data_IF_203479726676
#
_entry.id   IF_203479726676
#
_cell.length_a   1.000
_cell.length_b   1.000
_cell.length_c   1.000
_cell.angle_alpha   90.00
_cell.angle_beta   90.00
_cell.angle_gamma   90.00
#
_symmetry.space_group_name_H-M   'P 1'
#
loop_
_entity.id
_entity.type
_entity.pdbx_description
1 polymer ?
#
# COMPACT_ATOMS: atom_id res chain seq x y z
N UNK A 1 -18.22 -17.87 -17.90
CA UNK A 1 -17.78 -16.83 -16.45
C UNK A 1 -17.88 -17.94 -15.81
N UNK A 2 -16.78 -17.68 -14.94
CA UNK A 2 -16.47 -18.57 -13.21
C UNK A 2 -17.39 -17.92 -12.10
N UNK A 3 -18.08 -17.26 -12.58
CA UNK A 3 -19.38 -16.87 -11.29
C UNK A 3 -18.88 -16.03 -10.19
N UNK A 4 -17.25 -15.49 -10.29
CA UNK A 4 -16.31 -14.87 -9.54
C UNK A 4 -17.18 -13.17 -9.62
N UNK A 5 -17.43 -12.82 -8.31
CA UNK A 5 -17.58 -11.43 -7.75
C UNK A 5 -16.99 -10.71 -7.73
N UNK A 6 -15.74 -9.53 -8.82
CA UNK A 6 -14.88 -8.57 -8.21
C UNK A 6 -14.64 -7.63 -9.22
N UNK A 7 -14.23 -6.85 -8.86
CA UNK A 7 -13.55 -5.12 -9.76
C UNK A 7 -12.66 -5.68 -10.40
N UNK A 8 -12.71 -4.76 -11.04
CA UNK A 8 -11.39 -4.74 -11.91
C UNK A 8 -11.09 -3.75 -12.27
N UNK A 9 -10.32 -2.40 -11.78
CA UNK A 9 -9.88 -1.52 -12.02
C UNK A 9 -8.74 -1.39 -12.60
N UNK A 10 -7.86 -0.14 -13.45
CA UNK A 10 -6.57 0.47 -13.77
C UNK A 10 -6.19 0.89 -12.65
N UNK A 11 -4.79 0.64 -11.88
CA UNK A 11 -3.82 1.69 -11.18
C UNK A 11 -3.11 2.34 -11.95
N UNK A 12 -3.26 3.73 -11.72
CA UNK A 12 -2.18 4.25 -11.96
C UNK A 12 -0.98 4.59 -10.88
N UNK A 13 -0.10 4.82 -11.40
CA UNK A 13 1.34 4.34 -10.56
C UNK A 13 1.62 5.88 -10.56
N UNK A 14 2.09 6.19 -9.22
CA UNK A 14 2.85 7.95 -8.68
C UNK A 14 3.81 8.08 -9.34
N UNK A 15 3.90 9.16 -9.89
CA UNK A 15 4.99 9.62 -10.85
C UNK A 15 5.94 10.14 -10.10
N UNK A 16 6.32 9.98 -8.54
CA UNK A 16 7.44 9.41 -7.93
C UNK A 16 7.85 8.38 -7.44
N UNK A 17 7.15 7.42 -8.20
CA UNK A 17 7.37 6.02 -7.58
C UNK A 17 8.25 5.59 -8.92
N UNK A 18 7.26 5.85 -10.13
CA UNK A 18 8.24 5.88 -11.22
C UNK A 18 9.69 6.32 -11.15
N UNK A 19 9.30 7.57 -11.26
CA UNK A 19 11.16 8.40 -11.04
C UNK A 19 11.81 7.60 -10.13
N UNK A 20 11.66 7.12 -8.80
CA UNK A 20 12.36 6.67 -8.19
C UNK A 20 12.72 5.26 -9.04
N UNK A 21 11.97 4.13 -9.09
CA UNK A 21 12.30 2.88 -9.86
C UNK A 21 13.25 3.52 -11.51
N UNK A 22 13.03 4.36 -11.91
CA UNK A 22 13.89 4.94 -13.18
C UNK A 22 15.23 5.05 -12.48
N UNK A 23 15.73 5.98 -11.80
CA UNK A 23 17.05 6.19 -10.72
C UNK A 23 17.44 4.76 -10.27
N UNK A 24 16.61 3.75 -9.82
CA UNK A 24 17.23 3.00 -8.90
C UNK A 24 17.54 1.76 -9.95
N UNK A 25 17.13 1.55 -11.68
CA UNK A 25 17.71 0.77 -12.00
C UNK A 25 17.90 1.31 -13.63
N UNK A 26 18.68 2.47 -13.36
CA UNK A 26 19.15 3.24 -14.37
C UNK A 26 18.41 2.88 -16.05
N UNK A 27 17.07 3.06 -15.62
CA UNK A 27 16.07 2.46 -17.04
C UNK A 27 15.40 3.79 -17.64
N UNK A 28 15.55 4.09 -18.87
CA UNK A 28 15.02 5.01 -19.72
C UNK A 28 13.58 5.18 -19.59
N UNK A 29 12.60 6.06 -19.37
CA UNK A 29 11.46 6.47 -19.71
C UNK A 29 10.56 5.23 -20.65
N UNK A 30 11.14 5.21 -21.74
CA UNK A 30 10.33 4.13 -22.63
C UNK A 30 10.64 2.66 -22.47
N UNK A 31 11.65 2.46 -21.41
CA UNK A 31 11.61 1.08 -21.10
C UNK A 31 11.18 0.35 -19.64
N UNK A 32 10.15 1.57 -19.31
CA UNK A 32 9.38 1.43 -18.37
C UNK A 32 8.20 0.93 -18.77
N UNK A 33 8.23 -0.12 -19.31
CA UNK A 33 6.75 -0.98 -19.94
C UNK A 33 6.04 -1.50 -18.32
N UNK A 34 6.77 -1.16 -17.11
CA UNK A 34 5.95 -1.25 -16.09
C UNK A 34 4.81 -0.27 -15.16
N UNK A 35 4.42 0.90 -16.86
CA UNK A 35 3.74 1.88 -16.15
C UNK A 35 2.07 1.03 -16.22
N UNK A 36 1.59 -0.32 -16.55
CA UNK A 36 0.80 -0.59 -16.68
C UNK A 36 0.19 -1.46 -15.31
N UNK A 37 -0.47 -1.33 -14.62
CA UNK A 37 -1.14 -2.18 -13.44
C UNK A 37 -2.40 -2.44 -13.35
N UNK A 38 -3.05 -3.58 -13.05
CA UNK A 38 -4.40 -3.82 -12.67
C UNK A 38 -4.62 -4.13 -11.12
N UNK A 39 -5.50 -3.81 -10.77
CA UNK A 39 -6.49 -4.17 -9.60
C UNK A 39 -7.23 -4.71 -9.84
N UNK A 40 -7.10 -6.04 -8.84
CA UNK A 40 -8.66 -6.65 -8.79
C UNK A 40 -8.82 -6.95 -7.52
N UNK A 41 -10.51 -6.08 -6.84
CA UNK A 41 -10.96 -6.36 -5.47
C UNK A 41 -11.47 -7.75 -5.88
N UNK A 42 -11.78 -8.65 -4.99
CA UNK A 42 -12.42 -9.25 -5.10
C UNK A 42 -13.83 -9.67 -3.40
N UNK A 43 -14.75 -10.09 -3.01
CA UNK A 43 -15.33 -9.75 -2.07
C UNK A 43 -14.42 -11.22 -0.54
N UNK A 44 -14.43 -12.16 -1.77
CA UNK A 44 -13.59 -13.49 -0.68
C UNK A 44 -12.33 -13.86 -0.90
N UNK A 45 -11.40 -13.88 -0.23
CA UNK A 45 -9.91 -15.10 -0.10
C UNK A 45 -10.07 -15.65 -1.58
N UNK A 46 -10.77 -16.62 -0.79
CA UNK A 46 -11.20 -17.76 -2.39
C UNK A 46 -10.93 -17.36 -3.66
N UNK A 47 -11.95 -16.01 -3.64
CA UNK A 47 -12.18 -15.03 -5.08
C UNK A 47 -10.64 -14.52 -5.35
N UNK A 48 -9.65 -14.25 -4.65
CA UNK A 48 -8.47 -13.82 -5.22
C UNK A 48 -8.04 -14.87 -5.61
N UNK A 49 -7.76 -16.07 -4.94
CA UNK A 49 -6.93 -17.38 -5.87
C UNK A 49 -7.58 -18.10 -7.21
N UNK A 50 -9.10 -18.19 -6.87
CA UNK A 50 -9.85 -18.16 -8.34
C UNK A 50 -9.57 -16.89 -9.37
N UNK A 51 -9.78 -16.04 -9.18
CA UNK A 51 -9.04 -14.68 -9.77
C UNK A 51 -7.51 -14.96 -10.71
N UNK A 52 -6.74 -15.14 -9.74
CA UNK A 52 -5.64 -15.81 -10.47
C UNK A 52 -5.59 -16.47 -11.22
N UNK A 53 -6.05 -17.98 -10.88
CA UNK A 53 -6.22 -19.14 -11.58
C UNK A 53 -6.47 -18.62 -13.21
N UNK A 54 -7.61 -17.59 -13.22
CA UNK A 54 -8.25 -16.94 -14.18
C UNK A 54 -7.60 -16.67 -15.17
N UNK A 55 -6.08 -15.54 -14.63
CA UNK A 55 -5.68 -14.92 -14.72
C UNK A 55 -4.35 -15.73 -15.61
N UNK A 56 -3.89 -16.33 -15.21
CA UNK A 56 -2.76 -17.73 -15.35
C UNK A 56 -3.42 -18.51 -16.47
N UNK A 57 -4.59 -19.20 -16.37
CA UNK A 57 -4.50 -19.51 -17.52
C UNK A 57 -4.72 -18.73 -18.92
N UNK A 58 -5.84 -17.93 -18.77
CA UNK A 58 -5.29 -16.39 -19.86
C UNK A 58 -4.24 -15.68 -20.59
N UNK A 59 -3.35 -15.86 -20.08
CA UNK A 59 -2.37 -15.21 -19.97
C UNK A 59 -1.14 -15.92 -18.97
N UNK A 60 0.15 -15.59 -20.18
CA UNK A 60 1.24 -16.55 -19.59
C UNK A 60 1.98 -15.64 -18.28
N UNK A 61 2.43 -15.96 -17.15
CA UNK A 61 2.62 -15.59 -15.95
C UNK A 61 4.02 -15.45 -16.23
N UNK A 62 4.69 -14.70 -15.30
CA UNK A 62 6.67 -14.96 -15.27
C UNK A 62 6.72 -15.43 -13.95
N UNK A 63 6.98 -16.68 -13.97
CA UNK A 63 7.08 -17.20 -12.42
C UNK A 63 8.48 -16.35 -11.62
N UNK A 64 9.39 -15.79 -12.01
CA UNK A 64 10.24 -14.85 -11.16
C UNK A 64 9.26 -13.76 -10.35
N UNK A 65 8.31 -12.62 -10.99
CA UNK A 65 7.33 -12.00 -10.71
C UNK A 65 5.94 -12.40 -10.39
N UNK A 66 6.04 -13.13 -9.37
CA UNK A 66 4.59 -13.86 -8.71
C UNK A 66 5.36 -13.43 -6.55
N UNK A 67 4.26 -12.94 -6.17
CA UNK A 67 4.81 -12.46 -4.49
C UNK A 67 2.88 -12.85 -3.85
N UNK A 68 3.15 -13.65 -2.97
CA UNK A 68 1.67 -13.64 -2.28
C UNK A 68 1.70 -13.46 -1.03
N UNK A 69 1.78 -11.57 -0.98
CA UNK A 69 1.80 -11.02 0.15
C UNK A 69 0.63 -11.70 1.67
N UNK A 70 -0.48 -12.50 0.52
CA UNK A 70 -1.55 -12.90 1.41
C UNK A 70 -0.94 -13.65 2.20
N UNK A 71 -0.45 -14.98 2.15
CA UNK A 71 0.19 -16.32 2.65
C UNK A 71 1.30 -15.65 3.50
N UNK A 72 1.85 -14.61 2.89
CA UNK A 72 3.24 -13.79 3.54
C UNK A 72 3.52 -12.69 3.66
N UNK A 73 2.31 -11.93 5.24
CA UNK A 73 2.18 -10.50 4.86
C UNK A 73 3.35 -9.52 4.72
N UNK A 74 3.15 -8.49 4.82
CA UNK A 74 4.97 -8.02 4.13
C UNK A 74 4.53 -6.82 6.39
N UNK A 75 5.72 -6.63 6.71
CA UNK A 75 5.53 -6.47 8.29
C UNK A 75 4.65 -5.06 8.39
N UNK A 76 4.54 -4.49 7.60
CA UNK A 76 3.43 -3.39 7.57
C UNK A 76 2.19 -3.80 7.82
N UNK A 77 1.77 -5.03 7.78
CA UNK A 77 0.82 -5.49 7.59
C UNK A 77 -0.02 -5.72 6.17
N UNK A 78 0.44 -5.29 4.87
CA UNK A 78 0.28 -5.15 3.69
C UNK A 78 -0.28 -6.69 3.33
N UNK A 79 -1.33 -6.85 2.44
CA UNK A 79 -1.95 -8.11 2.08
C UNK A 79 -2.24 -7.62 0.70
N UNK A 80 -1.64 -8.36 -0.46
CA UNK A 80 -2.11 -8.95 -1.41
C UNK A 80 -1.76 -10.09 -2.59
N UNK A 81 -1.78 -10.94 -3.57
CA UNK A 81 -1.82 -11.16 -4.34
C UNK A 81 -1.10 -10.75 -5.55
N UNK A 82 0.83 -10.44 -5.64
CA UNK A 82 1.49 -9.67 -6.60
C UNK A 82 1.70 -10.47 -8.34
N UNK A 83 1.22 -10.35 -9.47
CA UNK A 83 1.89 -11.60 -10.44
C UNK A 83 1.90 -10.57 -11.92
N UNK A 84 3.46 -10.59 -12.51
CA UNK A 84 2.96 -10.22 -13.74
C UNK A 84 2.70 -11.14 -15.02
N UNK A 85 1.90 -10.64 -16.08
CA UNK A 85 1.74 -11.22 -17.32
C UNK A 85 2.13 -10.94 -18.49
N UNK A 86 2.16 -11.69 -19.11
CA UNK A 86 2.72 -11.26 -20.60
C UNK A 86 1.24 -10.87 -21.53
N UNK A 87 0.86 -9.52 -21.52
CA UNK A 87 -0.49 -9.10 -22.59
C UNK A 87 -0.02 -9.44 -23.84
N UNK A 88 -1.51 -9.29 -24.54
CA UNK A 88 -1.25 -9.64 -25.99
C UNK A 88 -0.76 -8.80 -26.93
N UNK A 89 0.35 -7.89 -26.73
CA UNK A 89 1.23 -6.96 -26.82
C UNK A 89 2.55 -7.42 -26.87
N UNK A 90 3.05 -8.22 -25.99
CA UNK A 90 4.16 -8.66 -25.52
C UNK A 90 4.53 -7.53 -24.62
N UNK A 91 3.85 -6.87 -23.96
CA UNK A 91 3.99 -6.31 -22.81
C UNK A 91 3.68 -6.71 -21.91
N UNK A 92 4.27 -6.37 -20.97
CA UNK A 92 4.18 -6.76 -19.56
C UNK A 92 3.02 -6.06 -18.52
N UNK A 93 2.39 -6.90 -18.10
CA UNK A 93 1.33 -6.38 -17.05
C UNK A 93 1.15 -6.52 -16.04
N UNK A 94 1.59 -5.74 -14.68
CA UNK A 94 1.12 -5.93 -13.14
C UNK A 94 -0.70 -6.22 -12.74
N UNK A 95 -0.41 -7.22 -11.99
CA UNK A 95 -1.77 -7.73 -11.39
C UNK A 95 -1.74 -7.82 -9.97
N UNK A 96 -2.55 -6.85 -9.22
CA UNK A 96 -2.68 -7.13 -7.67
C UNK A 96 -4.18 -7.33 -7.21
N UNK A 97 -3.82 -8.52 -7.28
CA UNK A 97 -5.85 -9.07 -6.78
C UNK A 97 -5.51 -9.48 -4.59
N UNK A 98 -6.73 -8.63 -4.21
CA UNK A 98 -6.92 -8.44 -3.03
C UNK A 98 -8.02 -8.40 -2.37
N UNK A 99 -8.65 -8.66 -1.70
CA UNK A 99 -9.79 -8.65 -1.13
C UNK A 99 -10.54 -6.45 -0.78
N UNK A 100 -11.44 -6.38 -0.69
CA UNK A 100 -12.04 -4.95 -0.20
C UNK A 100 -11.57 -5.09 1.21
N UNK A 101 -11.22 -5.76 2.25
CA UNK A 101 -11.05 -5.23 3.47
C UNK A 101 -9.10 -5.61 3.02
N UNK A 102 -9.05 -6.54 3.20
CA UNK A 102 -7.05 -5.91 2.60
C UNK A 102 -6.72 -4.65 1.70
N UNK A 103 -7.67 -4.40 1.13
CA UNK A 103 -7.60 -2.79 0.05
C UNK A 103 -7.71 -1.57 1.24
N UNK A 104 -8.84 -1.60 1.96
CA UNK A 104 -8.89 -0.69 3.00
C UNK A 104 -7.65 -0.62 3.72
N UNK A 105 -7.41 -2.06 4.40
CA UNK A 105 -6.24 -1.76 5.47
C UNK A 105 -5.12 -1.37 4.32
N UNK A 106 -4.78 -1.64 3.35
CA UNK A 106 -3.53 -1.06 2.76
C UNK A 106 -3.61 0.51 2.05
N UNK A 107 -4.76 1.00 1.85
CA UNK A 107 -5.15 2.64 1.67
C UNK A 107 -4.88 3.36 3.13
N UNK A 108 -5.55 2.32 4.51
CA UNK A 108 -5.67 3.45 5.32
C UNK A 108 -4.68 3.27 6.39
N UNK A 109 -3.99 1.63 6.29
CA UNK A 109 -2.89 1.43 7.09
C UNK A 109 -3.85 1.27 8.39
N UNK A 110 -2.88 1.92 9.49
CA UNK A 110 -3.39 1.67 11.19
C UNK A 110 -4.93 2.44 11.25
N UNK A 111 -4.85 3.65 10.11
CA UNK A 111 -6.06 4.21 10.23
C UNK A 111 -7.49 3.40 10.17
N UNK A 112 -7.67 2.21 9.25
CA UNK A 112 -8.34 1.13 8.84
C UNK A 112 -8.88 0.64 9.95
N UNK A 113 -7.49 -0.04 11.17
CA UNK A 113 -8.46 -0.50 12.17
C UNK A 113 -8.78 0.54 12.93
N UNK A 114 -8.47 2.02 12.94
CA UNK A 114 -9.26 2.75 14.59
C UNK A 114 -10.32 3.19 13.67
N UNK A 115 -10.96 2.91 12.25
CA UNK A 115 -12.33 3.31 11.93
C UNK A 115 -12.94 2.39 12.33
N UNK A 116 -12.69 1.00 12.01
CA UNK A 116 -13.33 -0.47 12.38
C UNK A 116 -14.03 -0.24 13.97
N UNK A 117 -12.87 0.39 14.92
CA UNK A 117 -13.36 -0.19 16.16
C UNK A 117 -13.76 1.60 16.70
N UNK A 118 -14.16 2.62 16.38
CA UNK A 118 -14.88 3.29 17.08
C UNK A 118 -16.49 3.67 17.02
N UNK A 119 -16.82 2.03 15.87
CA UNK A 119 -18.29 1.84 15.95
C UNK A 119 -18.73 0.82 16.97
N UNK A 120 -17.40 0.61 17.97
CA UNK A 120 -18.02 -0.63 18.84
C UNK A 120 -17.12 0.07 20.22
N UNK A 121 -17.63 0.26 21.07
CA UNK A 121 -16.77 0.94 22.34
C UNK A 121 -15.96 1.78 22.88
N UNK A 122 -15.77 2.77 23.32
CA UNK A 122 -15.14 4.27 23.08
C UNK A 122 -14.05 3.99 24.17
N UNK A 123 -13.90 2.85 24.84
CA UNK A 123 -12.93 2.64 25.74
C UNK A 123 -11.32 2.12 25.93
N UNK A 124 -11.42 0.81 24.65
CA UNK A 124 -10.23 0.83 24.80
C UNK A 124 -9.16 0.65 23.64
N UNK A 125 -9.68 1.94 23.22
CA UNK A 125 -8.54 2.53 21.80
C UNK A 125 -6.83 2.84 22.27
N UNK A 126 -7.28 4.23 23.57
CA UNK A 126 -6.21 4.21 23.95
C UNK A 126 -5.10 3.51 24.95
N UNK A 127 -5.26 2.46 25.23
CA UNK A 127 -4.33 1.59 25.89
C UNK A 127 -3.67 0.54 24.74
N UNK A 128 -4.14 0.37 23.70
CA UNK A 128 -3.80 -0.39 22.50
C UNK A 128 -2.89 0.64 21.55
N UNK A 129 -3.31 1.88 21.70
CA UNK A 129 -2.41 2.86 21.06
C UNK A 129 -1.08 2.60 21.91
N UNK A 130 -1.16 2.88 23.33
CA UNK A 130 0.23 2.76 24.30
C UNK A 130 1.30 1.45 23.73
N UNK A 131 0.34 0.52 23.61
CA UNK A 131 0.84 -0.50 23.11
C UNK A 131 1.81 -0.89 22.04
N UNK A 132 1.22 -0.10 20.68
CA UNK A 132 1.70 -0.07 19.18
C UNK A 132 2.83 1.13 19.53
N UNK A 133 2.85 2.10 19.95
CA UNK A 133 4.24 3.40 20.04
C UNK A 133 5.05 2.52 20.69
N UNK A 134 4.92 1.36 22.22
CA UNK A 134 6.04 0.21 22.64
C UNK A 134 6.74 -0.18 21.75
N UNK A 135 6.05 -0.77 20.62
CA UNK A 135 6.26 -1.94 19.45
C UNK A 135 6.97 -1.22 18.81
N UNK A 136 6.90 -0.15 18.51
CA UNK A 136 7.70 0.85 17.07
C UNK A 136 9.02 1.17 18.05
N UNK A 137 8.72 1.60 19.08
CA UNK A 137 10.09 1.96 19.72
C UNK A 137 10.82 0.60 20.19
N UNK A 138 10.82 -0.32 20.67
CA UNK A 138 11.20 -1.59 20.78
C UNK A 138 11.89 -2.35 19.24
N UNK A 139 10.90 -2.20 18.67
CA UNK A 139 11.92 -2.44 16.99
C UNK A 139 12.81 -1.79 16.78
N UNK A 140 12.90 -0.25 17.16
CA UNK A 140 13.87 0.75 16.99
C UNK A 140 14.71 0.46 17.50
N UNK A 141 15.26 0.12 18.94
CA UNK A 141 16.47 -0.68 19.57
C UNK A 141 16.79 -2.02 18.57
N UNK A 142 15.98 -3.05 18.41
CA UNK A 142 16.49 -4.15 18.23
C UNK A 142 17.30 -3.97 16.56
N UNK A 143 17.39 -2.83 15.78
CA UNK A 143 17.28 -2.67 14.56
C UNK A 143 18.76 -1.65 14.33
N UNK A 144 18.54 -1.20 15.54
CA UNK A 144 20.65 -1.20 15.54
C UNK A 144 21.49 -1.98 15.37
N UNK A 145 21.67 -3.13 15.48
CA UNK A 145 22.66 -3.40 15.22
C UNK A 145 22.97 -4.46 14.14
N UNK A 146 22.00 -3.90 12.81
CA UNK A 146 22.41 -4.86 11.66
C UNK A 146 22.46 -3.76 10.33
N UNK A 147 23.54 -3.01 10.14
CA UNK A 147 23.81 -1.63 9.51
C UNK A 147 23.25 -1.71 7.83
N UNK A 148 23.28 -3.16 7.26
CA UNK A 148 23.32 -3.60 5.88
C UNK A 148 21.80 -3.57 5.29
N UNK A 149 21.05 -3.81 5.78
CA UNK A 149 19.57 -4.33 5.43
C UNK A 149 18.75 -3.33 5.42
N UNK A 150 19.39 -2.15 5.72
CA UNK A 150 18.44 -1.06 6.86
C UNK A 150 18.37 0.04 4.79
N UNK A 151 18.44 -0.06 4.11
CA UNK A 151 18.38 0.65 2.76
C UNK A 151 17.43 0.03 2.14
N UNK A 152 17.33 -1.42 1.38
CA UNK A 152 16.04 -1.87 0.90
C UNK A 152 14.83 -1.84 1.59
N UNK A 153 14.89 -2.17 2.97
CA UNK A 153 13.99 -2.22 4.04
C UNK A 153 13.16 -0.54 3.73
N UNK A 154 14.41 0.73 4.39
CA UNK A 154 13.77 2.02 4.12
C UNK A 154 12.92 2.30 3.13
N UNK A 155 13.57 1.60 1.62
CA UNK A 155 12.70 1.99 0.41
C UNK A 155 11.19 1.51 0.57
N UNK A 156 11.11 0.56 1.25
CA UNK A 156 9.89 -0.61 0.75
C UNK A 156 8.97 -0.29 1.75
N UNK A 157 9.21 0.29 3.02
CA UNK A 157 8.24 0.46 4.34
C UNK A 157 8.58 1.82 4.53
N UNK A 158 8.52 2.79 4.30
CA UNK A 158 8.23 4.31 3.78
C UNK A 158 7.72 4.12 2.34
N UNK A 159 6.33 4.37 1.97
CA UNK A 159 5.66 5.22 1.54
C UNK A 159 5.81 7.06 2.36
N UNK A 160 6.64 7.45 1.55
CA UNK A 160 6.94 9.04 2.36
C UNK A 160 5.81 9.44 2.90
N UNK A 161 5.33 8.93 3.97
CA UNK A 161 4.03 9.77 4.41
C UNK A 161 4.65 10.53 5.78
N UNK A 162 3.90 10.99 6.73
CA UNK A 162 3.75 11.76 7.54
C UNK A 162 2.45 12.11 8.53
N UNK A 163 2.14 11.30 9.24
CA UNK A 163 1.16 11.57 10.15
C UNK A 163 0.88 12.64 11.34
N UNK A 164 -0.06 14.16 10.73
CA UNK A 164 0.35 15.14 11.57
C UNK A 164 -1.27 14.91 12.60
N UNK A 165 -1.15 15.50 14.22
CA UNK A 165 -2.06 15.36 14.68
C UNK A 165 -2.99 16.48 14.79
N UNK A 166 -4.32 16.92 14.62
CA UNK A 166 -5.03 17.99 14.90
C UNK A 166 -5.00 18.70 16.56
N UNK A 167 -5.46 19.67 17.08
CA UNK A 167 -5.89 19.96 18.00
C UNK A 167 -7.09 19.11 18.45
N UNK A 168 -8.30 19.00 17.71
CA UNK A 168 -8.90 17.83 17.40
C UNK A 168 -8.68 15.96 18.69
N UNK A 169 -7.47 15.59 17.85
CA UNK A 169 -6.92 14.40 18.00
C UNK A 169 -7.22 13.96 16.73
N UNK A 170 -7.72 14.14 15.73
CA UNK A 170 -8.06 13.93 14.14
C UNK A 170 -6.63 13.90 13.96
N UNK A 171 -6.55 12.85 13.07
CA UNK A 171 -5.33 12.13 12.14
C UNK A 171 -5.41 12.60 10.84
N UNK A 172 -4.31 13.45 10.33
CA UNK A 172 -3.99 13.66 8.61
C UNK A 172 -3.08 13.51 8.09
N UNK A 173 -2.98 12.58 7.17
CA UNK A 173 -1.87 12.08 6.35
C UNK A 173 -1.47 13.06 5.41
N UNK A 174 -0.09 12.46 5.37
CA UNK A 174 0.45 14.02 4.63
C UNK A 174 1.85 12.90 3.81
N UNK A 175 2.45 13.85 2.69
CA UNK A 175 3.61 13.02 2.19
C UNK A 175 4.98 13.15 3.00
N UNK A 176 5.84 12.88 3.28
CA UNK A 176 6.78 13.20 3.71
C UNK A 176 7.63 14.29 3.53
N UNK A 177 8.17 15.25 4.25
CA UNK A 177 8.56 16.38 3.45
C UNK A 177 7.07 17.60 3.77
N UNK A 178 6.46 17.36 3.93
CA UNK A 178 4.84 17.95 3.80
C UNK A 178 5.09 19.09 4.68
N UNK A 179 4.81 20.31 4.62
CA UNK A 179 4.73 21.82 5.64
C UNK A 179 3.62 21.99 6.02
N UNK A 180 4.02 22.70 7.44
CA UNK A 180 2.43 22.92 7.82
C UNK A 180 1.38 23.77 7.30
N UNK A 181 1.96 24.18 6.22
CA UNK A 181 0.73 24.90 4.78
C UNK A 181 0.43 24.12 4.27
N UNK A 182 0.86 22.96 4.01
CA UNK A 182 0.27 21.88 3.70
C UNK A 182 -0.75 20.65 4.21
N UNK A 183 -0.50 21.03 5.52
CA UNK A 183 -1.73 20.63 6.51
C UNK A 183 -2.63 21.87 6.45
N UNK A 184 -2.12 22.82 6.42
CA UNK A 184 -3.76 23.56 6.37
C UNK A 184 -4.92 24.02 5.51
N UNK A 185 -3.86 23.52 4.64
CA UNK A 185 -4.81 23.42 2.99
C UNK A 185 -5.86 21.97 2.92
N UNK A 186 -5.13 20.90 3.68
CA UNK A 186 -5.43 19.55 3.75
C UNK A 186 -6.51 19.65 4.77
N UNK A 187 -6.59 20.64 5.72
CA UNK A 187 -7.59 20.91 6.72
C UNK A 187 -9.55 21.69 6.07
N UNK A 188 -8.60 22.38 5.56
CA UNK A 188 -9.44 23.66 4.90
C UNK A 188 -9.17 24.43 3.81
N UNK A 189 -9.33 24.95 2.41
CA UNK A 189 -8.97 25.38 1.78
C UNK A 189 -8.72 27.30 2.05
N UNK A 190 -9.65 27.71 2.82
CA UNK A 190 -9.53 29.23 3.34
C UNK A 190 -8.82 29.06 4.99
N UNK A 191 -8.25 27.99 5.57
CA UNK A 191 -7.70 28.10 6.46
C UNK A 191 -6.14 28.22 6.10
N UNK A 192 -5.65 27.26 4.83
CA UNK A 192 -4.59 27.45 4.26
C UNK A 192 -4.07 28.70 3.48
N UNK A 193 -5.81 29.32 3.18
CA UNK A 193 -5.31 31.05 2.78
C UNK A 193 -5.21 32.31 3.72
N UNK A 194 -5.24 31.59 4.71
CA UNK A 194 -5.29 32.42 6.23
C UNK A 194 -3.86 32.57 6.89
N UNK A 195 -2.89 31.37 6.90
CA UNK A 195 -2.11 30.98 7.49
C UNK A 195 -0.91 31.85 7.06
#
# INVERSE_FOLDING_TARGET
>A
ACGINAEVSGRPKHIYSIWRKMQKKSLAFDELFDVRAVRIIADKLQDCYAALGVVHTKYKHLPSEFDDYVANPKPNGYQSIHTVILGPEGKTIEIQIRTKQMHEESELGVAAHWKYKEGASSRSGYDEKITWLRKLLDWQEEMSDSGEMLDELRSQVFDDRVYAFTPRGDVVDLPMGATPLDFAYHIHSEVGHRC
#
